data_IF_745281527944
#
_entry.id   IF_745281527944
#
_cell.length_a   1.000
_cell.length_b   1.000
_cell.length_c   1.000
_cell.angle_alpha   90.00
_cell.angle_beta   90.00
_cell.angle_gamma   90.00
#
_symmetry.space_group_name_H-M   'P 1'
#
loop_
_entity.id
_entity.type
_entity.pdbx_description
1 polymer ?
#
# COMPACT_ATOMS: atom_id res chain seq x y z
N UNK A 1 9.11 28.03 6.41
CA UNK A 1 7.81 27.40 5.96
C UNK A 1 7.77 26.53 5.56
N UNK A 2 7.18 25.35 5.31
CA UNK A 2 7.27 24.39 4.34
C UNK A 2 6.20 24.20 3.60
N UNK A 3 5.84 24.19 2.08
CA UNK A 3 4.92 24.01 1.61
C UNK A 3 3.52 23.25 2.01
N UNK A 4 2.50 24.03 2.04
CA UNK A 4 1.01 23.19 2.41
C UNK A 4 0.77 21.75 1.69
N UNK A 5 0.63 20.78 2.65
CA UNK A 5 0.27 19.43 1.95
C UNK A 5 -0.43 19.33 0.65
N UNK A 6 -0.04 18.51 0.02
CA UNK A 6 -0.96 18.37 -1.45
C UNK A 6 -2.23 17.19 -0.95
N UNK A 7 -2.21 16.57 0.22
CA UNK A 7 -3.20 15.77 0.42
C UNK A 7 -2.76 14.65 0.37
N UNK A 8 -1.40 14.20 0.00
CA UNK A 8 -1.11 12.75 -0.67
C UNK A 8 -0.74 11.68 0.73
N UNK A 9 -0.17 12.45 1.69
CA UNK A 9 -0.01 11.54 2.56
C UNK A 9 -1.47 10.83 3.64
N UNK A 10 -2.57 11.51 3.04
CA UNK A 10 -3.72 11.38 3.64
C UNK A 10 -4.23 10.11 2.74
N UNK A 11 -3.78 10.15 1.33
CA UNK A 11 -4.30 9.12 0.68
C UNK A 11 -3.74 8.20 0.78
N UNK A 12 -2.74 7.78 1.05
CA UNK A 12 -1.24 6.89 1.14
C UNK A 12 -2.01 6.48 2.24
N UNK A 13 -2.37 7.00 3.40
CA UNK A 13 -3.03 6.46 4.69
C UNK A 13 -3.99 5.48 4.73
N UNK A 14 -5.24 6.05 3.42
CA UNK A 14 -6.23 5.45 2.94
C UNK A 14 -5.82 4.23 2.63
N UNK A 15 -4.90 4.28 1.86
CA UNK A 15 -4.54 3.00 0.54
C UNK A 15 -3.69 1.87 1.85
N UNK A 16 -2.99 2.74 2.41
CA UNK A 16 -2.31 1.72 3.55
C UNK A 16 -3.22 0.93 4.57
N UNK A 17 -4.20 1.28 4.74
CA UNK A 17 -5.39 0.94 5.14
C UNK A 17 -6.11 -0.20 4.68
N UNK A 18 -6.43 0.10 3.44
CA UNK A 18 -7.64 -0.63 2.41
C UNK A 18 -6.77 -2.02 2.10
N UNK A 19 -5.58 -1.79 2.22
CA UNK A 19 -4.33 -2.94 1.49
C UNK A 19 -3.82 -3.39 2.65
N UNK A 20 -3.62 -3.02 3.81
CA UNK A 20 -2.73 -3.46 4.91
C UNK A 20 -1.53 -4.05 4.27
N UNK A 21 -0.85 -3.11 3.28
CA UNK A 21 0.39 -2.92 3.24
C UNK A 21 1.52 -2.24 3.92
N UNK A 22 2.79 -2.46 3.15
CA UNK A 22 3.85 -1.65 4.06
C UNK A 22 4.24 -0.31 3.53
N UNK A 23 4.49 0.82 4.13
CA UNK A 23 4.70 2.38 3.26
C UNK A 23 5.59 2.03 2.46
N UNK A 24 6.43 1.12 1.84
CA UNK A 24 7.45 1.16 1.00
C UNK A 24 6.87 0.40 -0.94
N UNK A 25 6.01 -0.85 -0.14
CA UNK A 25 5.10 -1.26 -1.45
C UNK A 25 3.88 -0.32 -1.31
N UNK A 26 3.32 0.56 -1.06
CA UNK A 26 2.33 1.50 -1.18
C UNK A 26 3.09 2.73 -2.54
N UNK A 27 4.21 3.02 -1.78
CA UNK A 27 4.83 3.83 -2.22
C UNK A 27 4.83 3.62 -3.72
N UNK A 28 5.51 2.54 -3.91
CA UNK A 28 6.12 1.98 -4.73
C UNK A 28 4.53 1.21 -5.69
N UNK A 29 3.15 1.42 -5.77
CA UNK A 29 2.23 1.28 -6.89
C UNK A 29 2.35 2.46 -8.11
N UNK A 30 2.95 1.74 -9.01
CA UNK A 30 2.80 2.24 -10.46
C UNK A 30 1.59 2.36 -10.98
N UNK A 31 1.04 2.89 -11.72
CA UNK A 31 -0.25 2.98 -12.64
C UNK A 31 -0.34 1.30 -12.98
N UNK A 32 0.31 0.64 -13.82
CA UNK A 32 0.36 -1.04 -14.57
C UNK A 32 0.19 -2.14 -13.42
N UNK A 33 0.27 -0.89 -12.23
CA UNK A 33 0.14 -2.23 -11.06
C UNK A 33 -1.41 -2.52 -10.47
N UNK A 34 -1.73 -1.11 -10.74
CA UNK A 34 -3.57 -1.17 -10.88
C UNK A 34 -4.52 -1.79 -11.32
N UNK A 35 -5.48 -2.78 -11.45
CA UNK A 35 -6.60 -3.17 -12.23
C UNK A 35 -7.99 -3.00 -11.57
N UNK A 36 -8.93 -1.50 -11.85
CA UNK A 36 -9.52 -0.97 -11.29
C UNK A 36 -10.94 -1.37 -12.18
N UNK A 37 -10.98 -2.49 -13.06
CA UNK A 37 -11.93 -3.31 -13.35
C UNK A 37 -12.32 -4.64 -12.71
N UNK A 38 -11.35 -4.88 -12.83
CA UNK A 38 -11.47 -6.13 -11.46
C UNK A 38 -13.04 -6.18 -10.85
N UNK A 39 -13.30 -6.74 -10.24
CA UNK A 39 -14.43 -7.27 -9.10
C UNK A 39 -13.91 -8.59 -8.00
N UNK A 40 -13.33 -7.93 -6.75
CA UNK A 40 -13.68 -6.25 -6.32
C UNK A 40 -12.02 -5.86 -7.03
N UNK A 41 -11.71 -4.25 -7.33
CA UNK A 41 -10.92 -3.76 -7.95
C UNK A 41 -9.25 -4.61 -7.18
N UNK A 42 -8.67 -4.33 -7.81
CA UNK A 42 -7.13 -4.83 -7.50
C UNK A 42 -5.76 -4.20 -7.41
N UNK A 43 -4.55 -4.63 -6.62
CA UNK A 43 -3.52 -3.94 -7.27
C UNK A 43 -2.62 -4.97 -6.82
N UNK A 44 -1.28 -5.02 -7.93
CA UNK A 44 -0.05 -5.58 -7.44
C UNK A 44 1.23 -4.95 -6.94
N UNK A 45 1.12 -6.27 -5.74
CA UNK A 45 2.76 -5.42 -4.81
C UNK A 45 3.79 -5.88 -5.45
N UNK A 46 4.25 -5.81 -6.33
CA UNK A 46 5.01 -6.03 -7.00
C UNK A 46 6.32 -5.48 -6.79
N UNK A 47 6.68 -4.09 -6.09
CA UNK A 47 7.52 -3.27 -5.48
C UNK A 47 7.82 -3.19 -4.31
N UNK A 48 8.92 -2.14 -4.12
CA UNK A 48 9.58 -1.15 -2.52
C UNK A 48 10.10 -0.05 -2.85
N UNK A 49 9.58 0.96 -2.30
CA UNK A 49 10.63 1.96 -2.34
C UNK A 49 11.46 1.55 -1.09
N UNK A 50 12.90 1.57 -1.22
CA UNK A 50 14.21 1.36 -0.95
C UNK A 50 14.88 2.93 -0.45
N UNK A 51 15.33 2.89 0.30
CA UNK A 51 16.52 4.50 0.90
C UNK A 51 17.78 4.09 1.39
N UNK A 52 18.83 4.15 0.65
CA UNK A 52 20.09 3.41 1.29
C UNK A 52 20.95 4.63 1.79
N UNK A 53 21.69 4.57 2.49
CA UNK A 53 22.43 5.56 2.74
C UNK A 53 23.66 6.05 2.03
N UNK A 54 23.43 7.51 1.36
CA UNK A 54 24.39 7.78 0.14
C UNK A 54 24.07 7.94 -0.64
N UNK A 55 22.42 6.88 -1.35
CA UNK A 55 22.29 6.72 -2.34
C UNK A 55 20.69 7.51 -2.75
N UNK A 56 20.51 8.15 -4.17
CA UNK A 56 18.86 8.31 -4.40
C UNK A 56 17.72 7.35 -3.67
N UNK A 57 17.09 7.81 -3.84
CA UNK A 57 15.21 7.07 -3.66
C UNK A 57 15.24 6.29 -4.38
N UNK A 58 14.85 5.31 -5.24
CA UNK A 58 14.47 4.37 -6.05
C UNK A 58 13.38 3.36 -5.36
N UNK A 59 12.82 2.83 -6.46
CA UNK A 59 11.89 1.78 -6.59
C UNK A 59 12.43 0.40 -6.99
N UNK A 60 12.77 -0.37 -5.95
CA UNK A 60 13.11 -1.92 -6.14
C UNK A 60 11.90 -2.34 -6.62
N UNK A 61 12.11 -3.53 -7.88
CA UNK A 61 11.54 -4.28 -9.07
C UNK A 61 10.88 -5.66 -8.05
N UNK A 62 11.20 -5.62 -6.87
CA UNK A 62 11.04 -6.92 -5.79
C UNK A 62 10.73 -6.46 -4.44
N UNK A 63 9.92 -7.12 -3.75
CA UNK A 63 10.03 -7.36 -2.25
C UNK A 63 11.40 -8.31 -1.88
N UNK A 64 11.70 -7.98 -0.50
CA UNK A 64 12.84 -9.00 -0.50
C UNK A 64 12.65 -9.73 -0.91
N UNK A 65 11.84 -10.50 -1.02
CA UNK A 65 12.06 -12.15 -2.31
C UNK A 65 11.14 -11.95 -2.67
N UNK A 66 11.22 -12.75 -4.38
CA UNK A 66 10.15 -12.89 -5.21
C UNK A 66 8.56 -13.36 -5.21
N UNK A 67 8.71 -14.38 -3.95
CA UNK A 67 7.71 -14.60 -3.20
C UNK A 67 6.75 -13.51 -2.57
N UNK A 68 6.86 -12.26 -2.56
CA UNK A 68 5.97 -11.29 -1.61
C UNK A 68 5.48 -10.90 -2.78
N UNK A 69 5.32 -11.06 -3.78
CA UNK A 69 4.63 -10.38 -4.92
C UNK A 69 3.34 -10.91 -4.80
N UNK A 70 2.50 -10.13 -4.73
CA UNK A 70 0.37 -10.68 -4.75
C UNK A 70 0.19 -9.79 -5.36
N UNK A 71 -0.92 -9.73 -5.47
CA UNK A 71 -1.94 -9.18 -6.35
C UNK A 71 -3.16 -9.30 -5.09
N UNK A 72 -3.70 -7.65 -4.70
CA UNK A 72 -4.79 -8.06 -3.56
C UNK A 72 -5.47 -7.44 -3.80
N UNK A 73 -6.89 -8.01 -3.62
CA UNK A 73 -8.40 -6.76 -3.60
C UNK A 73 -8.49 -5.77 -2.89
N UNK A 74 -9.29 -4.79 -3.06
CA UNK A 74 -8.77 -3.47 -3.02
C UNK A 74 -10.76 -2.63 -2.39
N UNK A 75 -10.58 -2.61 -1.10
CA UNK A 75 -11.82 -1.98 -0.66
C UNK A 75 -12.06 -0.69 -1.39
N UNK A 76 -13.63 -0.44 -1.34
CA UNK A 76 -14.39 0.38 -2.49
C UNK A 76 -13.72 2.01 -1.96
N UNK A 77 -13.33 2.21 -0.29
CA UNK A 77 -12.60 3.50 0.07
C UNK A 77 -11.25 3.48 -0.40
N UNK A 78 -10.28 2.49 -0.77
CA UNK A 78 -9.16 2.71 -1.56
C UNK A 78 -9.49 2.86 -2.72
N UNK A 79 -10.35 2.01 -3.53
CA UNK A 79 -9.82 2.25 -4.87
C UNK A 79 -10.65 3.36 -5.20
N UNK A 80 -11.23 4.26 -3.98
CA UNK A 80 -11.83 6.00 -5.07
C UNK A 80 -10.48 6.27 -4.67
N UNK A 81 -10.00 6.58 -3.86
CA UNK A 81 -8.52 7.45 -4.00
C UNK A 81 -7.59 7.03 -5.16
N UNK A 82 -7.71 5.82 -5.19
CA UNK A 82 -6.11 5.42 -6.18
C UNK A 82 -6.82 5.81 -7.67
N UNK A 83 -8.38 5.70 -7.80
CA UNK A 83 -8.96 6.21 -8.62
C UNK A 83 -8.79 7.75 -9.04
N UNK A 84 -8.64 8.08 -8.14
CA UNK A 84 -8.56 10.30 -7.48
C UNK A 84 -7.11 9.92 -8.07
N UNK A 85 -6.34 9.22 -7.88
CA UNK A 85 -4.39 9.41 -7.97
C UNK A 85 -4.45 9.34 -9.60
N UNK A 86 -4.82 8.24 -10.09
CA UNK A 86 -4.88 7.92 -11.71
C UNK A 86 -5.11 8.94 -12.41
N UNK A 87 -6.39 9.99 -11.78
CA UNK A 87 -6.70 10.83 -13.00
C UNK A 87 -6.06 12.08 -13.42
N UNK A 88 -4.59 12.27 -12.41
CA UNK A 88 -4.14 13.37 -12.54
C UNK A 88 -2.48 12.87 -12.84
N UNK A 89 -2.46 11.53 -13.54
CA UNK A 89 -1.36 11.04 -14.19
C UNK A 89 -1.57 11.01 -15.68
N UNK A 90 -0.54 11.57 -16.40
CA UNK A 90 -0.46 10.45 -17.96
C UNK A 90 -1.01 9.08 -18.10
N UNK A 91 -2.47 8.84 -18.56
CA UNK A 91 -2.81 7.74 -19.28
C UNK A 91 -1.44 6.73 -19.76
N UNK A 92 -0.83 7.19 -20.36
CA UNK A 92 0.22 6.55 -21.56
C UNK A 92 1.83 6.42 -20.89
N UNK A 93 1.79 6.58 -19.82
CA UNK A 93 2.79 5.99 -18.59
C UNK A 93 2.93 5.49 -17.43
N UNK A 94 2.58 4.11 -18.11
CA UNK A 94 2.14 3.23 -17.08
C UNK A 94 2.91 2.63 -16.20
N UNK A 95 4.39 2.54 -16.06
CA UNK A 95 5.53 2.75 -14.93
C UNK A 95 5.33 3.75 -14.15
N UNK A 96 4.68 4.99 -14.06
CA UNK A 96 4.20 6.38 -13.66
C UNK A 96 3.62 5.53 -11.90
N UNK A 97 4.52 6.61 -10.74
CA UNK A 97 4.05 5.98 -9.61
C UNK A 97 2.21 7.21 -9.29
N UNK A 98 1.91 6.23 -8.53
CA UNK A 98 1.10 6.71 -8.16
C UNK A 98 0.88 7.67 -7.21
N UNK A 99 1.74 7.55 -6.42
CA UNK A 99 2.65 8.34 -5.27
C UNK A 99 4.07 8.73 -5.50
N UNK A 100 3.75 10.72 -6.25
CA UNK A 100 5.39 11.51 -6.21
C UNK A 100 5.36 12.47 -5.67
N UNK A 101 6.93 12.83 -5.61
CA UNK A 101 7.31 14.41 -5.15
C UNK A 101 6.66 15.50 -6.48
N UNK A 102 6.15 16.69 -6.38
CA UNK A 102 6.24 17.83 -7.13
C UNK A 102 7.46 17.30 -8.23
N UNK A 103 8.69 16.58 -8.58
CA UNK A 103 9.60 16.89 -9.30
C UNK A 103 9.27 15.29 -9.82
N UNK A 104 8.47 14.57 -9.87
CA UNK A 104 8.01 13.46 -10.60
C UNK A 104 9.17 12.09 -10.00
N UNK A 105 9.58 12.22 -8.91
CA UNK A 105 10.44 11.28 -7.53
C UNK A 105 9.87 10.81 -7.33
N UNK A 106 10.35 9.95 -6.30
CA UNK A 106 9.56 8.37 -5.68
C UNK A 106 9.27 9.27 -4.34
N UNK A 107 8.80 9.32 -3.38
CA UNK A 107 8.32 10.00 -2.52
C UNK A 107 9.52 8.93 -1.20
N UNK A 108 9.87 9.53 -0.08
CA UNK A 108 10.71 8.90 0.64
C UNK A 108 9.63 8.43 1.63
N UNK A 109 9.86 7.39 2.59
CA UNK A 109 8.56 6.55 3.46
C UNK A 109 9.34 7.46 4.74
N UNK A 110 10.55 8.61 5.00
CA UNK A 110 10.90 9.06 5.98
C UNK A 110 9.91 10.90 5.65
N UNK A 111 10.10 11.32 4.33
CA UNK A 111 9.23 12.90 4.08
C UNK A 111 7.58 12.57 4.58
N UNK A 112 7.47 10.98 4.37
CA UNK A 112 5.72 10.51 4.66
C UNK A 112 5.50 10.67 5.96
N UNK A 113 6.48 10.27 6.68
CA UNK A 113 6.29 10.23 8.01
C UNK A 113 6.28 11.36 8.94
N UNK A 114 7.34 12.16 8.29
CA UNK A 114 7.43 13.59 9.42
C UNK A 114 6.23 14.28 9.16
N UNK A 115 5.39 14.53 7.58
CA UNK A 115 4.58 15.56 7.17
C UNK A 115 3.40 14.38 8.06
N UNK A 116 3.43 13.34 8.61
CA UNK A 116 1.94 12.71 9.49
C UNK A 116 2.39 12.90 10.77
N UNK A 117 3.32 13.17 11.04
CA UNK A 117 3.56 13.92 12.33
C UNK A 117 3.46 15.26 12.31
N UNK A 118 3.47 15.92 11.31
CA UNK A 118 2.84 17.30 11.28
C UNK A 118 1.23 17.16 11.87
N UNK A 119 0.56 15.88 10.63
CA UNK A 119 -1.12 16.35 11.42
C UNK A 119 -1.43 16.02 12.17
N UNK A 120 -0.42 14.55 12.85
CA UNK A 120 -0.95 13.97 14.26
C UNK A 120 -1.08 15.02 14.96
N UNK A 121 0.27 16.24 15.26
CA UNK A 121 0.50 17.00 15.91
C UNK A 121 -0.78 18.17 16.22
N UNK A 122 -1.45 18.79 15.01
CA UNK A 122 -2.10 19.21 14.22
C UNK A 122 -3.84 19.23 15.06
N UNK A 123 -3.44 18.02 15.01
CA UNK A 123 -5.03 17.32 15.18
C UNK A 123 -4.90 17.13 17.03
N UNK A 124 -3.45 17.42 17.50
CA UNK A 124 -3.77 17.20 18.81
C UNK A 124 -3.97 15.59 19.60
N UNK A 125 -2.99 15.18 18.47
CA UNK A 125 -2.36 13.56 18.28
C UNK A 125 -1.44 13.74 18.91
N UNK A 126 -0.45 14.57 19.17
CA UNK A 126 0.79 14.11 19.75
C UNK A 126 1.19 13.74 20.74
N UNK A 127 2.02 12.40 20.88
CA UNK A 127 2.48 11.46 21.67
C UNK A 127 1.57 10.36 21.68
N UNK A 128 0.33 10.25 20.62
CA UNK A 128 -0.04 8.53 20.96
C UNK A 128 0.44 7.70 20.04
N UNK A 129 1.63 7.73 20.05
CA UNK A 129 2.73 6.72 19.12
C UNK A 129 1.90 6.23 17.96
N UNK A 130 1.20 7.03 17.38
CA UNK A 130 0.93 6.75 16.16
C UNK A 130 1.67 7.04 14.58
N UNK A 131 2.19 5.81 14.05
CA UNK A 131 2.77 5.98 13.14
C UNK A 131 2.29 4.97 11.97
N UNK A 132 2.70 5.03 10.44
CA UNK A 132 1.99 4.80 9.29
C UNK A 132 1.70 3.17 9.75
N UNK A 133 3.23 2.33 10.23
CA UNK A 133 2.81 1.41 10.42
C UNK A 133 2.06 0.68 11.76
N UNK A 134 1.20 1.60 12.19
CA UNK A 134 0.15 0.89 12.61
C UNK A 134 -1.30 1.14 12.10
N UNK A 135 -1.77 1.47 10.65
CA UNK A 135 -2.46 1.02 9.82
C UNK A 135 -2.50 0.38 9.58
N UNK A 136 -0.98 -0.65 8.67
CA UNK A 136 -0.82 -1.82 8.72
C UNK A 136 -1.71 -2.80 9.58
N UNK A 137 -1.38 -2.89 10.69
CA UNK A 137 -1.49 -3.45 12.20
C UNK A 137 -2.61 -3.12 12.18
N UNK A 138 -3.12 -1.78 12.07
CA UNK A 138 -5.19 -2.26 12.28
C UNK A 138 -5.65 -2.87 11.14
N UNK A 139 -5.42 -3.42 9.75
CA UNK A 139 -5.63 -3.53 8.50
C UNK A 139 -5.35 -5.17 9.06
N UNK A 140 -4.26 -5.57 9.68
CA UNK A 140 -3.86 -7.14 9.92
C UNK A 140 -5.03 -7.99 10.87
N UNK A 141 -4.96 -7.07 11.82
CA UNK A 141 -5.62 -7.30 12.87
C UNK A 141 -7.19 -7.76 12.85
N UNK A 142 -8.08 -6.56 11.84
CA UNK A 142 -9.19 -6.79 11.65
C UNK A 142 -9.18 -8.14 10.61
N UNK A 143 -8.34 -8.37 10.00
CA UNK A 143 -8.71 -9.71 8.90
C UNK A 143 -8.18 -11.47 9.49
N UNK A 144 -6.93 -10.49 10.72
CA UNK A 144 -7.04 -11.70 11.69
C UNK A 144 -8.22 -12.71 12.40
N UNK A 145 -8.94 -11.49 13.12
CA UNK A 145 -10.39 -11.65 13.79
C UNK A 145 -11.42 -12.22 12.83
N UNK A 146 -11.72 -11.53 11.62
CA UNK A 146 -12.57 -11.90 10.81
C UNK A 146 -12.50 -13.16 9.63
N UNK A 147 -11.43 -13.65 9.46
CA UNK A 147 -10.96 -14.19 8.58
C UNK A 147 -9.91 -15.15 9.02
N UNK A 148 -9.13 -15.03 10.14
CA UNK A 148 -8.08 -16.20 10.67
C UNK A 148 -6.59 -15.42 9.86
N UNK A 149 -5.77 -16.21 10.49
CA UNK A 149 -4.28 -16.36 10.60
C UNK A 149 -3.55 -16.15 9.16
N UNK A 150 -4.28 -17.34 8.82
CA UNK A 150 -4.08 -18.27 7.04
C UNK A 150 -4.04 -16.80 6.04
N UNK A 151 -5.40 -16.39 5.74
CA UNK A 151 -5.95 -15.81 4.92
C UNK A 151 -5.03 -14.39 5.33
N UNK A 152 -4.87 -13.85 6.56
CA UNK A 152 -4.36 -12.70 6.85
C UNK A 152 -2.42 -12.64 6.21
N UNK A 153 -2.28 -13.84 6.43
CA UNK A 153 -1.19 -14.25 5.90
C UNK A 153 -0.72 -13.80 4.56
N UNK A 154 -1.50 -14.44 3.88
CA UNK A 154 -2.02 -14.26 2.27
C UNK A 154 -1.82 -12.83 1.82
N UNK A 155 -2.35 -11.75 2.43
CA UNK A 155 -2.56 -10.69 2.33
C UNK A 155 -1.26 -10.26 2.54
N UNK A 156 -0.91 -10.24 3.64
CA UNK A 156 0.47 -9.45 4.26
C UNK A 156 1.51 -9.97 3.54
N UNK A 157 1.22 -11.14 2.63
CA UNK A 157 2.72 -11.49 2.24
C UNK A 157 3.56 -12.27 2.60
N UNK A 158 3.46 -13.05 4.01
CA UNK A 158 4.03 -13.44 4.69
C UNK A 158 4.15 -14.67 4.31
N UNK A 159 5.28 -15.39 3.74
CA UNK A 159 5.89 -16.65 3.17
C UNK A 159 5.79 -17.71 4.54
N UNK A 160 5.27 -18.50 4.71
CA UNK A 160 5.02 -19.16 5.70
C UNK A 160 5.92 -20.06 5.14
N UNK A 161 6.83 -20.72 6.43
CA UNK A 161 8.21 -21.45 5.78
C UNK A 161 7.84 -23.21 6.12
N UNK A 162 6.84 -23.51 4.58
CA UNK A 162 7.33 -24.54 4.13
C UNK A 162 7.53 -24.62 3.16
N UNK A 163 8.41 -25.24 2.87
CA UNK A 163 8.88 -25.92 1.42
C UNK A 163 7.92 -26.82 1.06
N UNK A 164 7.92 -26.30 -0.48
CA UNK A 164 7.61 -27.39 -1.30
C UNK A 164 6.50 -27.26 -2.14
N UNK A 165 7.18 -26.82 -3.70
CA UNK A 165 6.85 -27.44 -5.14
C UNK A 165 8.24 -26.70 -6.36
N UNK A 166 8.64 -27.48 -6.64
CA UNK A 166 9.33 -27.62 -7.72
C UNK A 166 8.15 -27.77 -8.95
N UNK A 167 8.47 -27.17 -10.19
CA UNK A 167 7.83 -27.06 -11.16
C UNK A 167 6.49 -26.67 -11.98
N UNK A 168 6.68 -25.54 -13.12
CA UNK A 168 5.78 -25.54 -13.72
C UNK A 168 4.53 -25.14 -13.53
N UNK A 169 4.67 -23.72 -12.78
CA UNK A 169 3.48 -22.83 -13.21
C UNK A 169 3.89 -21.86 -13.04
N UNK A 170 3.35 -20.55 -13.20
CA UNK A 170 3.41 -19.42 -12.19
C UNK A 170 2.07 -19.30 -11.18
N UNK A 171 2.61 -19.29 -9.66
CA UNK A 171 1.67 -19.61 -8.58
C UNK A 171 0.66 -18.68 -9.17
N UNK A 172 -0.64 -18.89 -8.39
CA UNK A 172 -1.67 -17.91 -8.81
C UNK A 172 -1.16 -17.35 -7.46
N UNK A 173 -0.95 -15.96 -7.26
CA UNK A 173 -0.56 -14.79 -6.22
C UNK A 173 -1.71 -13.92 -6.30
N UNK A 174 -2.82 -14.44 -6.31
CA UNK A 174 -4.12 -13.60 -5.79
C UNK A 174 -4.53 -13.87 -4.71
N UNK A 175 -4.82 -13.11 -3.77
CA UNK A 175 -5.44 -12.79 -2.55
C UNK A 175 -7.24 -13.32 -3.07
N UNK A 176 -7.93 -14.11 -2.28
CA UNK A 176 -9.02 -13.86 -2.20
C UNK A 176 -9.78 -12.51 -1.47
N UNK A 177 -10.68 -12.83 -2.43
CA UNK A 177 -11.37 -11.30 -2.57
C UNK A 177 -12.36 -11.10 -0.14
N UNK A 178 -12.82 -11.73 -0.33
CA UNK A 178 -13.26 -11.96 1.71
C UNK A 178 -11.86 -10.68 2.13
N UNK A 179 -10.63 -10.21 2.09
CA UNK A 179 -10.21 -9.28 2.66
C UNK A 179 -10.71 -8.04 2.39
N UNK A 180 -10.77 -7.67 1.15
CA UNK A 180 -11.49 -6.77 0.47
C UNK A 180 -13.23 -6.28 1.68
N UNK A 181 -13.59 -6.68 1.06
CA UNK A 181 -14.93 -6.73 2.29
C UNK A 181 -14.88 -6.58 3.74
N UNK A 182 -13.48 -7.33 3.86
CA UNK A 182 -13.43 -6.79 5.52
C UNK A 182 -12.63 -5.33 5.73
N UNK A 183 -11.77 -5.26 4.53
CA UNK A 183 -11.01 -3.51 5.16
C UNK A 183 -12.24 -3.07 5.07
N UNK A 184 -13.10 -2.93 4.13
CA UNK A 184 -14.21 -2.23 3.69
C UNK A 184 -14.75 -1.58 5.21
N UNK A 185 -14.93 -2.13 6.39
CA UNK A 185 -15.55 -1.77 7.80
C UNK A 185 -14.43 -0.51 7.94
N UNK A 186 -13.51 -0.17 7.60
CA UNK A 186 -12.31 1.07 8.00
C UNK A 186 -13.10 1.90 7.35
N UNK A 187 -13.47 1.59 6.24
CA UNK A 187 -13.54 3.41 5.46
C UNK A 187 -14.20 4.17 6.52
N UNK A 188 -13.63 5.34 6.11
CA UNK A 188 -14.16 6.64 6.92
C UNK A 188 -15.81 7.16 6.75
N UNK A 189 -16.54 7.45 7.46
CA UNK A 189 -17.58 8.31 7.82
C UNK A 189 -17.84 8.92 6.36
N UNK A 190 -19.10 9.21 6.16
CA UNK A 190 -18.90 9.66 5.10
C UNK A 190 -19.73 11.00 4.95
#
# INVERSE_FOLDING_TARGET
MGPRPDGQVRDIIEVMLGTATRIGEVLAFRRCDVDLNADPPQVSVSGTIVVHKGAAVHRQEHPKTHESNRIIPVPEFAADVIRQRLALLDPDDPEHLLFFSRNNTPLTPYNVRRTFRGMLRNAGFEGMDITPHSFRRTGATLLANELGMQATADMLGHTSTSTTKAHYAEPDRTVRPGPAAVLQKLAPPK
#
